data_IF_802911412290
#
_entry.id   IF_802911412290
#
_cell.length_a   1.000
_cell.length_b   1.000
_cell.length_c   1.000
_cell.angle_alpha   90.00
_cell.angle_beta   90.00
_cell.angle_gamma   90.00
#
_symmetry.space_group_name_H-M   'P 1'
#
loop_
_entity.id
_entity.type
_entity.pdbx_description
1 polymer ?
#
# COMPACT_ATOMS: atom_id res chain seq x y z
N UNK A 1 -9.27 12.90 -7.22
CA UNK A 1 -10.08 13.75 -6.53
C UNK A 1 -8.72 13.46 -5.40
N UNK A 2 -8.23 14.77 -4.75
CA UNK A 2 -7.81 14.69 -3.07
C UNK A 2 -9.07 13.83 -2.48
N UNK A 3 -8.42 12.81 -1.69
CA UNK A 3 -9.25 12.22 -1.28
C UNK A 3 -10.03 13.38 0.35
N UNK A 4 -11.41 14.08 -0.18
CA UNK A 4 -11.73 14.84 1.13
C UNK A 4 -11.94 13.77 2.24
N UNK A 5 -11.36 13.83 3.09
CA UNK A 5 -11.29 13.34 4.18
C UNK A 5 -12.23 14.41 4.98
N UNK A 6 -13.68 13.53 5.02
CA UNK A 6 -14.57 14.00 5.52
C UNK A 6 -14.41 13.89 7.30
N UNK A 7 -13.76 14.35 7.81
CA UNK A 7 -13.25 14.30 9.29
C UNK A 7 -15.01 15.12 9.83
N UNK A 8 -15.81 14.40 11.00
CA UNK A 8 -16.24 14.86 12.01
C UNK A 8 -15.73 16.17 12.68
N UNK A 9 -16.41 17.15 12.59
CA UNK A 9 -15.76 18.54 13.39
C UNK A 9 -15.37 17.82 14.84
N UNK A 10 -16.08 17.28 15.60
CA UNK A 10 -15.54 16.85 17.15
C UNK A 10 -14.66 15.61 16.45
N UNK A 11 -14.01 14.87 15.99
CA UNK A 11 -12.78 14.26 15.76
C UNK A 11 -11.37 15.79 15.15
N UNK A 12 -11.92 16.89 14.30
CA UNK A 12 -11.33 17.60 13.94
C UNK A 12 -10.68 18.30 14.81
N UNK A 13 -11.50 19.20 15.91
CA UNK A 13 -11.20 19.78 17.13
C UNK A 13 -10.53 19.20 17.74
N UNK A 14 -10.88 17.79 17.97
CA UNK A 14 -9.94 16.82 19.31
C UNK A 14 -8.67 16.70 18.84
N UNK A 15 -8.54 16.40 17.46
CA UNK A 15 -7.13 16.35 17.19
C UNK A 15 -6.30 17.37 17.16
N UNK A 16 -6.89 18.60 16.71
CA UNK A 16 -6.04 20.18 16.92
C UNK A 16 -5.62 20.65 18.21
N UNK A 17 -6.99 20.15 19.63
CA UNK A 17 -6.40 19.84 20.82
C UNK A 17 -5.36 19.29 21.30
N UNK A 18 -5.35 18.46 20.40
CA UNK A 18 -3.98 17.47 21.12
C UNK A 18 -2.71 17.68 20.15
N UNK A 19 -2.51 18.21 18.95
CA UNK A 19 -1.62 18.95 18.38
C UNK A 19 -1.22 20.03 19.44
N UNK A 20 -2.43 21.05 20.10
CA UNK A 20 -1.62 21.96 20.70
C UNK A 20 -0.96 21.17 21.92
N UNK A 21 -0.78 20.18 22.91
CA UNK A 21 -0.35 19.42 23.49
C UNK A 21 1.33 19.50 23.44
N UNK A 22 1.89 20.37 24.15
CA UNK A 22 3.37 20.76 23.29
C UNK A 22 4.38 19.37 23.12
N UNK A 23 4.09 18.54 23.88
CA UNK A 23 4.75 17.47 24.00
C UNK A 23 4.33 16.35 22.84
N UNK A 24 3.42 16.88 21.96
CA UNK A 24 3.19 16.00 21.28
C UNK A 24 2.88 15.89 19.76
N UNK A 25 3.29 17.40 19.36
CA UNK A 25 3.88 18.24 18.16
C UNK A 25 5.11 18.04 18.32
N UNK A 26 5.00 17.72 16.20
CA UNK A 26 6.88 17.35 16.13
C UNK A 26 7.48 18.23 15.17
N UNK A 27 6.35 19.70 14.96
CA UNK A 27 7.19 20.83 15.21
C UNK A 27 6.18 21.99 15.34
N UNK A 28 6.52 23.15 15.13
CA UNK A 28 5.49 24.31 15.59
C UNK A 28 5.75 25.53 15.41
N UNK A 29 4.80 26.88 14.77
CA UNK A 29 6.23 27.69 14.32
C UNK A 29 5.08 29.17 13.44
N UNK A 30 5.15 30.02 13.79
CA UNK A 30 5.19 30.82 12.12
C UNK A 30 5.27 30.79 10.91
N UNK A 31 4.55 30.65 10.04
CA UNK A 31 4.95 30.54 8.51
C UNK A 31 4.16 31.48 7.97
N UNK A 32 4.73 32.00 6.75
CA UNK A 32 4.25 33.28 5.99
C UNK A 32 3.40 32.38 4.92
N UNK A 33 1.94 32.43 4.57
CA UNK A 33 1.03 31.63 3.99
C UNK A 33 0.58 32.50 2.55
N UNK A 34 0.92 32.59 1.45
CA UNK A 34 0.19 32.83 0.68
C UNK A 34 -1.34 32.16 -0.35
N UNK A 35 -2.23 33.76 0.23
CA UNK A 35 -3.24 33.48 -0.32
C UNK A 35 -3.57 32.87 -1.95
N UNK A 36 -4.54 31.78 -2.37
CA UNK A 36 -4.16 31.11 -3.55
C UNK A 36 -5.07 32.26 -4.23
N UNK A 37 -5.88 32.94 -3.92
CA UNK A 37 -7.25 33.70 -4.53
C UNK A 37 -6.59 35.16 -5.02
N UNK A 38 -5.53 36.15 -3.57
CA UNK A 38 -5.74 37.55 -3.32
C UNK A 38 -4.16 37.38 -3.81
N UNK A 39 -3.10 36.25 -3.89
CA UNK A 39 -1.67 36.12 -3.80
C UNK A 39 -0.87 37.52 -2.60
N UNK A 40 -1.63 37.53 -1.81
CA UNK A 40 -1.24 38.25 -0.83
C UNK A 40 -0.62 37.12 0.20
N UNK A 41 0.74 37.48 1.42
CA UNK A 41 0.88 36.63 2.64
C UNK A 41 0.75 37.00 3.58
N UNK A 42 0.01 35.90 4.24
CA UNK A 42 -0.42 36.74 5.63
C UNK A 42 0.69 35.54 6.74
N UNK A 43 0.84 35.89 7.74
CA UNK A 43 1.76 35.17 8.99
C UNK A 43 0.64 34.46 9.40
N UNK A 44 0.55 33.26 9.54
CA UNK A 44 -0.54 32.01 10.54
C UNK A 44 0.53 31.02 11.01
N UNK A 45 0.21 30.73 12.58
CA UNK A 45 0.69 29.64 13.08
C UNK A 45 0.23 28.12 12.59
N UNK A 46 1.44 27.19 12.43
CA UNK A 46 1.40 26.05 12.40
C UNK A 46 1.86 25.36 13.50
N UNK A 47 1.02 24.03 13.17
CA UNK A 47 1.60 23.10 14.11
C UNK A 47 1.34 21.64 13.09
N UNK A 48 2.31 21.23 12.97
CA UNK A 48 2.84 19.69 12.57
C UNK A 48 2.44 18.58 13.87
N UNK A 49 1.41 17.41 13.32
CA UNK A 49 1.13 16.93 14.07
C UNK A 49 1.04 15.33 13.70
N UNK A 50 1.97 14.44 13.78
CA UNK A 50 2.08 13.33 13.26
C UNK A 50 2.18 13.48 11.50
N UNK A 51 1.40 13.33 10.75
CA UNK A 51 0.63 13.57 9.52
C UNK A 51 -0.36 14.54 8.85
N UNK A 52 -0.54 15.11 9.44
CA UNK A 52 -1.29 16.54 10.25
C UNK A 52 -0.87 17.60 10.20
N UNK A 53 -0.96 18.32 9.24
CA UNK A 53 -0.57 20.06 9.37
C UNK A 53 -1.82 21.04 9.49
N UNK A 54 -1.58 21.63 10.87
CA UNK A 54 -2.95 22.23 11.34
C UNK A 54 -2.69 23.70 11.07
N UNK A 55 -3.30 24.57 11.07
CA UNK A 55 -3.03 26.06 10.34
C UNK A 55 -3.81 26.55 11.82
N UNK A 56 -3.61 28.15 12.15
CA UNK A 56 -4.17 28.49 13.30
C UNK A 56 -4.25 30.16 13.15
N UNK A 57 -4.62 31.03 13.34
CA UNK A 57 -4.71 32.35 13.20
C UNK A 57 -3.24 33.09 13.94
N UNK A 58 -3.27 32.33 14.90
CA UNK A 58 -2.55 32.69 16.44
C UNK A 58 -1.71 31.44 16.77
N UNK A 59 -0.88 31.85 17.53
CA UNK A 59 -0.02 31.03 18.50
C UNK A 59 -1.29 30.38 20.03
N UNK A 60 -2.21 31.35 19.81
CA UNK A 60 -3.34 31.11 21.31
C UNK A 60 -4.32 30.14 20.82
N UNK A 61 -3.93 29.27 22.05
CA UNK A 61 -4.55 27.86 21.96
C UNK A 61 -6.06 28.21 22.01
N UNK A 62 -6.56 28.91 22.59
CA UNK A 62 -8.06 29.33 22.59
C UNK A 62 -8.95 29.10 21.42
N UNK A 63 -8.38 29.22 20.53
CA UNK A 63 -8.79 29.70 19.29
C UNK A 63 -8.74 28.23 17.89
N UNK A 64 -10.22 27.79 17.65
CA UNK A 64 -10.27 26.57 16.70
C UNK A 64 -9.22 26.87 15.31
N UNK A 65 -8.63 25.99 15.20
CA UNK A 65 -7.90 25.57 13.85
C UNK A 65 -8.99 26.36 12.42
N UNK A 66 -7.80 27.40 11.85
CA UNK A 66 -8.40 28.09 10.73
C UNK A 66 -8.51 26.86 9.28
N UNK A 67 -7.55 25.93 9.49
CA UNK A 67 -7.61 24.53 8.31
C UNK A 67 -6.87 23.85 8.86
N UNK A 68 -6.71 22.91 8.19
CA UNK A 68 -5.63 21.46 7.91
C UNK A 68 -5.33 20.83 6.77
N UNK A 69 -4.51 19.71 6.76
CA UNK A 69 -3.89 19.65 5.57
C UNK A 69 -3.15 17.93 5.87
N UNK A 70 -3.99 16.60 5.34
CA UNK A 70 -3.19 15.28 5.48
C UNK A 70 -2.00 15.53 4.49
N UNK A 71 -0.88 15.17 5.00
CA UNK A 71 0.23 14.99 4.32
C UNK A 71 0.30 13.74 3.85
N UNK A 72 0.03 13.26 4.05
CA UNK A 72 0.07 11.44 3.84
C UNK A 72 -0.13 11.70 2.03
N UNK A 73 1.18 11.39 1.06
CA UNK A 73 1.18 11.26 -0.12
C UNK A 73 1.19 12.60 -0.61
N UNK A 74 1.81 13.86 -0.17
CA UNK A 74 1.45 14.99 -0.22
C UNK A 74 3.53 15.05 -0.69
N UNK A 75 3.71 16.18 -1.42
CA UNK A 75 4.89 16.67 -1.77
C UNK A 75 5.09 18.04 -1.12
N UNK A 76 6.50 17.83 -0.71
CA UNK A 76 6.85 19.49 -0.14
C UNK A 76 8.14 19.85 -1.05
N UNK A 77 8.54 20.76 -1.65
CA UNK A 77 9.55 21.29 -2.57
C UNK A 77 9.93 22.70 -1.85
N UNK A 78 11.30 22.88 -2.00
CA UNK A 78 11.83 24.00 -2.02
C UNK A 78 11.78 24.32 -3.18
N UNK A 79 11.32 26.05 -3.14
CA UNK A 79 10.93 26.95 -4.12
C UNK A 79 12.22 27.24 -4.31
N UNK A 80 12.85 26.60 -5.49
CA UNK A 80 14.14 27.28 -5.86
C UNK A 80 14.63 28.80 -6.65
N UNK A 81 14.31 30.10 -5.91
CA UNK A 81 14.40 31.44 -7.06
C UNK A 81 15.96 31.71 -7.36
N UNK A 82 16.37 31.12 -8.65
CA UNK A 82 17.63 31.13 -9.07
C UNK A 82 17.45 32.93 -9.81
N UNK A 83 18.29 33.24 -8.83
CA UNK A 83 18.77 34.83 -9.03
C UNK A 83 19.80 34.90 -10.21
N UNK A 84 19.22 34.95 -11.16
CA UNK A 84 19.86 35.49 -12.11
C UNK A 84 20.94 36.67 -11.65
N UNK A 85 22.07 36.95 -11.87
CA UNK A 85 22.75 37.96 -11.82
C UNK A 85 22.98 39.88 -11.68
N UNK A 86 21.70 39.56 -13.12
CA UNK A 86 21.18 41.13 -13.53
C UNK A 86 19.46 41.38 -13.19
N UNK A 87 18.85 40.25 -12.59
CA UNK A 87 17.23 41.13 -12.39
C UNK A 87 17.53 41.39 -10.85
N UNK A 88 17.95 42.03 -10.23
CA UNK A 88 17.49 43.15 -8.85
C UNK A 88 15.99 43.50 -8.31
N UNK A 89 15.24 43.06 -9.36
CA UNK A 89 13.42 42.88 -9.39
C UNK A 89 13.20 41.81 -9.05
N UNK A 90 13.52 40.59 -8.10
CA UNK A 90 12.71 39.74 -7.63
C UNK A 90 12.97 40.13 -6.28
N UNK A 91 11.84 40.78 -5.46
CA UNK A 91 12.15 41.38 -4.22
C UNK A 91 12.62 39.92 -3.11
N UNK A 92 13.13 40.51 -2.07
CA UNK A 92 14.27 39.66 -1.07
C UNK A 92 12.60 38.64 -0.40
N UNK A 93 11.17 39.09 -0.63
CA UNK A 93 10.08 38.00 -0.31
C UNK A 93 10.09 36.84 -0.68
N UNK A 94 10.82 36.72 -1.41
CA UNK A 94 10.43 35.07 -2.00
C UNK A 94 11.89 33.78 -1.88
N UNK A 95 12.76 34.75 -0.97
CA UNK A 95 13.69 33.97 -0.29
C UNK A 95 13.43 32.86 0.95
N UNK A 96 13.49 31.90 1.14
CA UNK A 96 12.75 30.52 1.81
C UNK A 96 11.58 30.34 1.98
N UNK A 97 10.89 30.23 0.65
CA UNK A 97 9.70 29.64 -0.03
C UNK A 97 9.69 28.02 0.22
N UNK A 98 8.58 27.28 0.08
CA UNK A 98 8.39 26.23 0.10
C UNK A 98 6.77 26.09 -0.17
N UNK A 99 6.63 24.77 -1.16
CA UNK A 99 5.28 24.42 -1.67
C UNK A 99 4.80 23.10 -1.40
N UNK A 100 3.55 23.04 -1.10
CA UNK A 100 2.84 21.51 -0.80
C UNK A 100 1.97 21.44 -1.58
N UNK A 101 2.07 20.12 -2.64
CA UNK A 101 1.32 20.05 -3.62
C UNK A 101 0.86 18.42 -3.70
N UNK A 102 -0.43 18.01 -3.96
CA UNK A 102 -0.88 16.77 -4.43
C UNK A 102 -0.49 16.12 -5.52
N UNK A 103 -0.35 14.95 -5.83
CA UNK A 103 -0.14 14.92 -7.21
C UNK A 103 -1.64 13.70 -7.32
N UNK A 104 -2.00 13.61 -8.71
CA UNK A 104 -1.52 14.22 -9.74
C UNK A 104 -1.60 15.71 -10.42
N UNK A 105 -2.27 16.15 -10.33
CA UNK A 105 -2.41 17.27 -10.88
C UNK A 105 -1.69 18.23 -10.57
N UNK A 106 -0.64 18.78 -10.02
CA UNK A 106 0.33 19.48 -8.62
C UNK A 106 -0.25 20.63 -9.00
N UNK A 107 -1.31 20.66 -8.19
CA UNK A 107 -2.32 21.77 -7.54
C UNK A 107 -1.49 22.14 -6.19
N UNK A 108 -0.59 23.41 -6.37
CA UNK A 108 -0.56 23.83 -5.04
C UNK A 108 -1.58 23.81 -4.32
N UNK A 109 -1.28 23.51 -2.91
CA UNK A 109 -2.44 23.43 -2.14
C UNK A 109 -2.31 24.82 -0.90
N UNK A 110 -0.65 24.60 -0.46
CA UNK A 110 -0.11 25.45 0.32
C UNK A 110 1.05 26.13 -0.46
N UNK A 111 1.51 27.60 -0.64
CA UNK A 111 2.45 28.07 -0.96
C UNK A 111 3.03 29.15 0.84
N UNK A 112 4.16 28.07 1.30
CA UNK A 112 4.18 28.99 2.87
C UNK A 112 6.20 29.14 2.43
N UNK A 113 6.38 30.30 3.07
CA UNK A 113 7.66 30.66 3.38
C UNK A 113 7.90 31.10 4.72
N UNK A 114 9.14 31.19 5.19
CA UNK A 114 9.60 30.82 6.49
C UNK A 114 10.68 31.94 6.67
N UNK A 115 11.07 32.55 7.91
CA UNK A 115 11.81 33.72 7.96
C UNK A 115 13.02 33.68 8.12
N UNK A 116 13.90 32.42 7.87
CA UNK A 116 15.09 32.10 7.75
C UNK A 116 15.40 30.86 6.76
N UNK A 117 16.23 30.51 6.26
CA UNK A 117 16.74 29.56 5.83
C UNK A 117 17.09 27.78 6.06
N UNK A 118 16.94 28.26 7.67
CA UNK A 118 17.33 27.07 8.91
C UNK A 118 16.13 26.51 9.34
N UNK A 119 15.18 27.21 9.24
CA UNK A 119 13.86 27.43 9.53
C UNK A 119 12.91 26.86 8.52
N UNK A 120 13.14 27.01 7.13
CA UNK A 120 12.64 26.76 5.59
C UNK A 120 12.98 25.25 5.69
N UNK A 121 14.21 24.64 5.89
CA UNK A 121 14.99 23.51 5.97
C UNK A 121 14.47 22.49 6.76
N UNK A 122 14.46 22.90 8.03
CA UNK A 122 13.67 22.20 9.02
C UNK A 122 12.53 22.02 8.67
N UNK A 123 11.18 23.06 8.33
CA UNK A 123 10.38 22.38 7.95
C UNK A 123 10.00 21.63 6.82
N UNK A 124 10.77 21.52 5.58
CA UNK A 124 10.64 20.60 4.69
C UNK A 124 10.90 19.32 5.32
N UNK A 125 12.14 19.44 5.87
CA UNK A 125 12.43 17.97 6.55
C UNK A 125 11.61 16.94 7.30
N UNK A 126 10.67 18.17 8.33
CA UNK A 126 9.76 17.43 9.20
C UNK A 126 8.69 17.16 7.96
N UNK A 127 7.88 18.09 7.52
CA UNK A 127 6.98 17.65 6.66
C UNK A 127 7.67 16.35 5.70
N UNK A 128 8.60 16.28 4.97
CA UNK A 128 9.05 15.07 4.26
C UNK A 128 9.18 13.80 4.74
N UNK A 129 9.44 14.18 6.07
CA UNK A 129 9.62 12.63 7.34
C UNK A 129 7.79 12.71 8.14
N UNK A 130 7.18 13.61 7.78
CA UNK A 130 5.83 13.61 8.42
C UNK A 130 4.61 12.25 7.12
N UNK A 131 5.38 12.82 5.83
CA UNK A 131 4.00 12.44 4.79
C UNK A 131 4.31 10.66 4.90
N UNK A 132 4.92 10.11 5.55
CA UNK A 132 4.81 8.46 5.34
C UNK A 132 5.20 7.62 3.70
N UNK A 133 6.00 8.44 3.04
CA UNK A 133 6.28 7.84 1.62
C UNK A 133 6.62 6.80 1.69
N UNK A 134 8.01 6.43 2.47
CA UNK A 134 8.48 5.13 3.09
C UNK A 134 7.10 3.83 3.35
N UNK A 135 6.15 3.98 4.46
CA UNK A 135 5.52 3.30 4.18
C UNK A 135 4.45 3.35 3.36
N UNK A 136 3.56 3.91 2.26
CA UNK A 136 2.76 4.30 1.44
C UNK A 136 3.86 3.31 0.49
N UNK A 137 4.51 3.49 0.32
CA UNK A 137 5.81 2.80 -0.93
C UNK A 137 5.87 1.56 -0.47
N UNK A 138 6.07 0.80 0.65
CA UNK A 138 5.85 -0.62 1.04
C UNK A 138 4.75 -0.84 0.94
N UNK A 139 3.66 -0.51 1.61
CA UNK A 139 2.50 -0.65 1.31
C UNK A 139 1.75 -1.02 -0.16
N UNK A 140 2.49 -0.33 -1.12
CA UNK A 140 1.99 0.04 -2.53
C UNK A 140 2.63 -1.57 -2.82
N UNK A 141 4.38 -1.86 -2.64
CA UNK A 141 5.10 -2.57 -3.38
C UNK A 141 4.28 -4.25 -2.45
N UNK A 142 3.73 -3.93 -1.56
CA UNK A 142 3.21 -5.43 -0.45
C UNK A 142 1.69 -5.58 -1.44
N UNK A 143 1.20 -4.61 -1.55
CA UNK A 143 -0.20 -5.29 -2.56
C UNK A 143 0.44 -5.70 -3.68
N UNK A 144 1.16 -5.28 -4.37
CA UNK A 144 1.41 -5.75 -5.73
C UNK A 144 1.85 -6.97 -5.92
N UNK A 145 3.00 -7.23 -4.41
CA UNK A 145 3.25 -8.69 -4.25
C UNK A 145 1.85 -9.38 -3.81
N UNK A 146 1.23 -9.33 -3.15
CA UNK A 146 -0.14 -9.60 -3.10
C UNK A 146 -0.55 -10.57 -4.45
N UNK A 147 -0.98 -9.54 -5.67
CA UNK A 147 -1.68 -9.86 -6.29
C UNK A 147 -0.77 -10.15 -7.55
N UNK A 148 0.45 -10.21 -7.59
CA UNK A 148 1.37 -11.52 -8.72
C UNK A 148 0.62 -12.71 -7.75
N UNK A 149 1.29 -12.82 -6.39
CA UNK A 149 0.83 -14.37 -5.97
C UNK A 149 -0.44 -14.69 -6.21
N UNK A 150 -1.58 -13.79 -5.96
CA UNK A 150 -2.72 -14.51 -6.58
C UNK A 150 -2.95 -14.77 -7.71
N UNK A 151 -2.58 -14.05 -8.58
CA UNK A 151 -2.36 -14.54 -10.08
C UNK A 151 -1.79 -16.09 -10.03
N UNK A 152 -0.12 -16.29 -9.67
CA UNK A 152 0.19 -17.49 -9.70
C UNK A 152 -0.66 -18.50 -9.41
N UNK A 153 -1.37 -18.76 -8.20
CA UNK A 153 -1.93 -19.16 -7.48
C UNK A 153 -3.65 -19.60 -8.67
N UNK A 154 -3.68 -18.82 -9.35
CA UNK A 154 -4.84 -19.18 -10.41
C UNK A 154 -4.23 -20.02 -11.41
N UNK A 155 -3.05 -19.10 -11.88
CA UNK A 155 -2.65 -20.30 -12.90
C UNK A 155 -2.01 -21.77 -12.17
N UNK A 156 -1.67 -22.17 -11.48
CA UNK A 156 -1.65 -23.13 -10.81
C UNK A 156 -2.95 -24.07 -10.43
N UNK A 157 -4.24 -23.09 -9.70
CA UNK A 157 -5.53 -24.08 -10.17
C UNK A 157 -5.80 -24.51 -11.32
N UNK A 158 -5.69 -23.95 -12.43
CA UNK A 158 -5.99 -23.93 -14.27
C UNK A 158 -5.24 -25.11 -14.35
N UNK A 159 -3.92 -25.19 -14.54
CA UNK A 159 -3.02 -26.48 -14.59
C UNK A 159 -3.26 -27.33 -14.35
N UNK A 160 -3.85 -27.36 -12.53
CA UNK A 160 -4.01 -28.77 -11.91
C UNK A 160 -5.89 -29.39 -12.44
N UNK A 161 -6.36 -28.17 -12.79
CA UNK A 161 -7.81 -28.70 -13.43
C UNK A 161 -7.68 -29.48 -14.60
N UNK A 162 -6.56 -28.95 -15.48
CA UNK A 162 -6.31 -29.39 -16.92
C UNK A 162 -5.88 -31.01 -17.20
N UNK A 163 -4.60 -30.88 -15.53
CA UNK A 163 -4.13 -32.22 -15.57
C UNK A 163 -5.14 -33.25 -15.37
N UNK A 164 -6.10 -32.80 -14.15
CA UNK A 164 -7.15 -34.04 -13.83
C UNK A 164 -8.12 -33.89 -15.15
N UNK A 165 -8.78 -33.40 -16.03
CA UNK A 165 -9.27 -33.66 -17.50
C UNK A 165 -8.68 -34.77 -18.16
N UNK A 166 -6.94 -34.58 -17.94
CA UNK A 166 -6.24 -35.25 -18.95
C UNK A 166 -6.50 -36.79 -18.12
N UNK A 167 -6.55 -36.56 -17.24
CA UNK A 167 -5.91 -38.02 -16.13
C UNK A 167 -7.20 -38.86 -16.59
N UNK A 168 -8.56 -38.01 -16.41
CA UNK A 168 -9.84 -38.76 -16.73
C UNK A 168 -10.14 -39.05 -17.82
N UNK A 169 -9.63 -38.26 -19.31
CA UNK A 169 -9.39 -38.79 -20.74
C UNK A 169 -8.53 -39.64 -20.75
N UNK A 170 -7.43 -40.03 -20.27
CA UNK A 170 -6.76 -40.94 -20.84
C UNK A 170 -7.22 -42.46 -19.86
N UNK A 171 -8.01 -42.29 -18.62
CA UNK A 171 -8.23 -43.28 -18.09
C UNK A 171 -9.90 -44.28 -19.12
N UNK A 172 -10.92 -43.06 -19.48
CA UNK A 172 -11.64 -43.71 -20.14
C UNK A 172 -10.92 -44.20 -21.46
N UNK A 173 -9.88 -43.35 -22.32
CA UNK A 173 -9.07 -44.30 -23.47
C UNK A 173 -9.05 -45.74 -22.87
N UNK A 174 -8.09 -45.87 -21.81
CA UNK A 174 -7.35 -47.11 -21.33
C UNK A 174 -8.79 -48.07 -21.52
N UNK A 175 -9.81 -47.74 -21.11
CA UNK A 175 -11.20 -48.65 -20.50
C UNK A 175 -11.74 -49.04 -22.06
N UNK A 176 -11.75 -47.99 -22.95
CA UNK A 176 -12.41 -48.71 -24.34
C UNK A 176 -11.07 -49.27 -24.95
N UNK A 177 -10.04 -49.04 -25.08
CA UNK A 177 -8.86 -49.95 -25.09
C UNK A 177 -8.97 -51.51 -25.30
N UNK A 178 -9.08 -51.54 -23.93
CA UNK A 178 -9.29 -53.04 -22.97
C UNK A 178 -10.63 -53.57 -23.78
N UNK A 179 -11.39 -53.10 -23.52
CA UNK A 179 -12.77 -53.54 -24.37
C UNK A 179 -12.18 -53.58 -25.68
N UNK A 180 -11.99 -52.95 -26.69
CA UNK A 180 -11.61 -53.38 -28.01
C UNK A 180 -10.43 -54.34 -28.11
N UNK A 181 -9.47 -54.80 -27.38
CA UNK A 181 -8.72 -55.75 -27.04
C UNK A 181 -9.42 -57.50 -26.25
N UNK A 182 -10.25 -56.89 -26.02
CA UNK A 182 -10.98 -58.12 -25.71
C UNK A 182 -11.79 -58.81 -26.50
N UNK A 183 -12.64 -57.74 -27.39
CA UNK A 183 -13.30 -58.31 -28.68
C UNK A 183 -12.90 -58.38 -29.85
N UNK A 184 -11.60 -58.10 -29.68
CA UNK A 184 -10.45 -58.78 -30.65
C UNK A 184 -9.64 -60.24 -30.46
N UNK A 185 -10.45 -60.65 -28.99
CA UNK A 185 -9.14 -61.95 -28.40
C UNK A 185 -10.32 -62.45 -28.36
N UNK A 186 -10.96 -63.56 -29.03
CA UNK A 186 -11.81 -64.77 -28.08
C UNK A 186 -11.26 -65.82 -27.89
N UNK A 187 -10.51 -65.95 -26.88
CA UNK A 187 -10.24 -67.21 -26.27
C UNK A 187 -8.66 -67.73 -26.47
N UNK A 188 -7.75 -67.63 -25.09
CA UNK A 188 -7.41 -68.87 -24.62
C UNK A 188 -6.90 -68.33 -23.01
N UNK A 189 -6.79 -69.08 -22.37
CA UNK A 189 -5.83 -68.86 -20.65
C UNK A 189 -4.68 -69.25 -21.05
N UNK A 190 -3.79 -68.46 -20.91
CA UNK A 190 -2.54 -68.98 -21.19
C UNK A 190 -1.78 -68.66 -19.80
N UNK A 191 -1.68 -69.15 -18.48
CA UNK A 191 -0.53 -68.64 -17.25
C UNK A 191 0.55 -67.93 -18.08
N UNK A 192 0.59 -66.43 -17.79
CA UNK A 192 2.03 -65.89 -18.10
C UNK A 192 2.02 -64.42 -16.90
N UNK A 193 3.59 -64.66 -16.33
CA UNK A 193 3.55 -64.54 -15.18
C UNK A 193 2.94 -62.86 -14.13
N UNK A 194 2.20 -62.34 -13.33
CA UNK A 194 1.75 -61.47 -12.83
C UNK A 194 3.03 -60.42 -12.99
N UNK A 195 2.18 -59.88 -13.88
CA UNK A 195 3.14 -58.50 -13.82
C UNK A 195 2.99 -57.39 -12.57
N UNK A 196 4.68 -57.93 -12.11
CA UNK A 196 4.97 -57.05 -10.91
C UNK A 196 4.72 -55.58 -10.60
N UNK A 197 3.54 -55.41 -10.62
CA UNK A 197 3.24 -53.44 -10.50
C UNK A 197 4.56 -52.75 -9.71
N UNK A 198 5.34 -52.71 -10.58
CA UNK A 198 6.82 -51.90 -10.14
C UNK A 198 6.17 -50.91 -8.47
N UNK A 199 6.62 -51.16 -8.10
CA UNK A 199 6.81 -50.18 -6.53
C UNK A 199 6.79 -48.95 -7.08
N UNK A 200 7.43 -48.49 -7.75
CA UNK A 200 7.07 -46.98 -8.49
C UNK A 200 5.22 -46.67 -8.49
N UNK A 201 5.07 -47.69 -9.05
CA UNK A 201 3.15 -47.19 -9.49
C UNK A 201 2.33 -47.39 -8.39
N UNK A 202 2.90 -48.54 -7.56
CA UNK A 202 1.99 -48.39 -6.17
C UNK A 202 2.45 -47.36 -5.20
N UNK A 203 3.57 -46.95 -5.12
CA UNK A 203 4.17 -45.46 -4.50
C UNK A 203 3.04 -44.32 -5.40
N UNK A 204 3.06 -44.14 -6.64
CA UNK A 204 2.56 -43.36 -7.21
C UNK A 204 0.33 -43.31 -6.84
N UNK A 205 -0.02 -44.32 -6.81
CA UNK A 205 -1.42 -44.79 -6.50
C UNK A 205 -1.46 -44.16 -4.87
N UNK A 206 -0.32 -44.79 -4.30
CA UNK A 206 -0.56 -44.19 -2.54
C UNK A 206 -0.68 -43.03 -2.55
N UNK A 207 0.12 -42.00 -2.94
CA UNK A 207 -0.27 -40.60 -2.78
C UNK A 207 -1.62 -40.56 -3.71
N UNK A 208 -2.67 -40.32 -2.54
CA UNK A 208 -3.69 -39.80 -3.18
C UNK A 208 -3.81 -38.36 -3.08
N UNK A 209 -4.53 -37.97 -4.23
CA UNK A 209 -4.01 -36.30 -4.58
C UNK A 209 -5.31 -35.52 -3.68
N UNK A 210 -6.06 -36.45 -3.23
CA UNK A 210 -6.78 -36.01 -1.72
C UNK A 210 -5.90 -35.53 -0.14
N UNK A 211 -4.81 -35.97 -0.31
CA UNK A 211 -3.75 -36.00 0.90
C UNK A 211 -3.23 -34.40 0.56
N UNK A 212 -2.39 -34.59 -0.46
CA UNK A 212 -1.75 -33.15 -1.39
C UNK A 212 -2.85 -31.89 -0.94
N UNK A 213 -3.84 -32.58 -1.25
CA UNK A 213 -5.15 -31.13 -0.83
C UNK A 213 -5.54 -30.78 -0.13
N UNK A 214 -5.72 -31.88 1.55
CA UNK A 214 -5.71 -31.63 2.84
C UNK A 214 -4.79 -30.88 3.51
N UNK A 215 -3.04 -31.59 3.08
CA UNK A 215 -2.23 -30.51 3.45
C UNK A 215 -1.75 -29.29 2.95
N UNK A 216 -2.29 -29.08 2.04
CA UNK A 216 -2.12 -27.73 1.21
C UNK A 216 -3.10 -26.52 1.37
N UNK A 217 -4.51 -26.97 1.90
CA UNK A 217 -5.43 -26.52 2.55
C UNK A 217 -5.02 -26.18 4.41
N UNK A 218 -4.65 -27.02 4.35
CA UNK A 218 -3.72 -26.70 5.93
C UNK A 218 -2.55 -25.21 6.06
N UNK A 219 -1.52 -25.79 5.20
CA UNK A 219 -0.97 -24.24 5.08
C UNK A 219 -0.77 -23.23 4.45
N UNK A 220 -2.23 -23.22 3.80
CA UNK A 220 -3.08 -22.28 3.42
C UNK A 220 -3.77 -21.46 4.27
N UNK A 221 -4.61 -21.90 5.26
CA UNK A 221 -5.21 -21.91 6.03
C UNK A 221 -4.52 -21.21 7.63
N UNK A 222 -3.82 -22.27 7.98
CA UNK A 222 -2.78 -21.98 9.07
C UNK A 222 -1.97 -20.77 8.76
N UNK A 223 -1.58 -20.13 7.67
CA UNK A 223 -0.98 -19.27 7.24
C UNK A 223 -1.71 -17.67 7.23
N UNK A 224 -3.38 -17.80 7.15
CA UNK A 224 -4.34 -16.80 7.41
C UNK A 224 -4.45 -16.94 8.21
N UNK A 225 -4.52 -17.55 9.42
CA UNK A 225 -4.80 -17.36 10.90
C UNK A 225 -3.83 -16.95 11.58
N UNK A 226 -2.60 -17.40 11.32
CA UNK A 226 -1.68 -16.24 11.71
C UNK A 226 -0.86 -14.90 11.19
N UNK A 227 -2.06 -14.42 10.46
CA UNK A 227 -1.71 -13.11 9.88
C UNK A 227 -3.00 -12.21 10.54
N UNK A 228 -3.77 -12.81 11.35
CA UNK A 228 -4.49 -12.41 11.86
C UNK A 228 -4.09 -11.92 13.19
N UNK A 229 -3.50 -12.90 13.94
CA UNK A 229 -2.64 -12.42 15.44
C UNK A 229 -1.27 -11.51 15.14
N UNK A 230 -1.09 -11.01 14.28
CA UNK A 230 0.01 -9.41 15.02
C UNK A 230 -0.78 -8.07 14.92
N UNK A 231 -1.34 -8.18 16.69
CA UNK A 231 -2.07 -7.13 16.80
C UNK A 231 -3.54 -7.01 16.37
N UNK A 232 -4.26 -7.23 17.56
CA UNK A 232 -5.33 -6.36 18.53
C UNK A 232 -5.82 -7.26 19.64
N UNK A 233 -4.89 -7.37 20.53
CA UNK A 233 -5.06 -7.22 21.83
C UNK A 233 -5.86 -5.97 21.99
N UNK A 234 -6.47 -5.96 22.90
CA UNK A 234 -7.26 -4.80 23.85
C UNK A 234 -8.23 -4.27 23.53
N UNK A 235 -9.58 -4.60 23.80
CA UNK A 235 -10.98 -4.30 24.24
C UNK A 235 -12.01 -4.86 22.76
#
# INVERSE_FOLDING_TARGET
MPVSLRFVQAQFNYLATKAKQDSQATMSGYLWKKNSVSGKWRQRYFILYQNLLFQFESDKLDKSPCGMALLEGSYCEKTLVLRTSRDTRVAPQHDHCFTLCYMPKRKKFYELRADSEDECDDWVAAIQSARYCSVIKSRQELRENQAYLLQILEAERKAKLQYLQQTDELEAEIVKLKNELNALSPAKPTKTPLVEESDQLRKIKKVRPKRLLFEFLKVVCLNATNATDCNVCVL
#
